data_IF_821199877511
#
_entry.id   IF_821199877511
#
_cell.length_a   1.000
_cell.length_b   1.000
_cell.length_c   1.000
_cell.angle_alpha   90.00
_cell.angle_beta   90.00
_cell.angle_gamma   90.00
#
_symmetry.space_group_name_H-M   'P 1'
#
loop_
_entity.id
_entity.type
_entity.pdbx_description
1 polymer ?
#
# COMPACT_ATOMS: atom_id res chain seq x y z
N UNK A 1 7.23 -31.82 -7.62
CA UNK A 1 6.78 -32.21 -6.00
C UNK A 1 7.66 -31.89 -4.73
N UNK A 2 8.86 -31.99 -4.74
CA UNK A 2 9.71 -31.79 -3.75
C UNK A 2 10.10 -30.25 -2.97
N UNK A 3 10.09 -29.68 -4.05
CA UNK A 3 10.13 -28.00 -3.51
C UNK A 3 8.28 -27.85 -3.14
N UNK A 4 7.69 -28.55 -3.10
CA UNK A 4 6.38 -27.56 -3.14
C UNK A 4 6.15 -28.32 -1.88
N UNK A 5 6.53 -29.49 -0.99
CA UNK A 5 6.52 -30.22 0.16
C UNK A 5 7.54 -29.39 1.23
N UNK A 6 9.07 -28.73 0.39
CA UNK A 6 9.51 -28.06 1.41
C UNK A 6 9.13 -26.79 1.74
N UNK A 7 8.47 -26.27 0.35
CA UNK A 7 7.85 -24.64 0.77
C UNK A 7 6.66 -25.26 1.89
N UNK A 8 5.83 -25.80 1.86
CA UNK A 8 4.49 -25.78 2.71
C UNK A 8 5.23 -26.54 3.98
N UNK A 9 6.45 -27.37 4.17
CA UNK A 9 6.71 -27.98 5.36
C UNK A 9 7.47 -26.41 6.16
N UNK A 10 8.04 -25.43 5.58
CA UNK A 10 8.45 -24.24 5.91
C UNK A 10 7.58 -22.98 6.52
N UNK A 11 6.20 -22.70 5.48
CA UNK A 11 5.52 -22.00 5.80
C UNK A 11 4.50 -22.90 7.07
N UNK A 12 4.73 -23.95 7.35
CA UNK A 12 4.11 -24.30 9.03
C UNK A 12 5.18 -24.46 10.05
N UNK A 13 6.30 -24.75 10.09
CA UNK A 13 7.30 -24.44 10.63
C UNK A 13 7.26 -22.87 10.53
N UNK A 14 7.11 -21.56 10.40
CA UNK A 14 6.80 -20.12 10.55
C UNK A 14 5.04 -20.12 11.05
N UNK A 15 4.54 -21.01 10.66
CA UNK A 15 2.56 -20.71 11.47
C UNK A 15 3.07 -21.35 12.44
N UNK A 16 3.97 -22.04 12.96
CA UNK A 16 4.25 -22.52 14.43
C UNK A 16 4.78 -21.52 15.04
N UNK A 17 6.16 -20.87 14.83
CA UNK A 17 6.61 -20.39 15.19
C UNK A 17 5.97 -19.08 15.69
N UNK A 18 4.82 -18.40 14.70
CA UNK A 18 4.16 -17.44 15.38
C UNK A 18 3.22 -17.41 16.39
N UNK A 19 2.75 -18.48 16.01
CA UNK A 19 1.63 -19.19 17.08
C UNK A 19 2.61 -19.47 18.84
N UNK A 20 3.30 -19.87 18.62
CA UNK A 20 4.10 -20.05 19.99
C UNK A 20 4.75 -18.37 20.36
N UNK A 21 5.32 -17.40 19.97
CA UNK A 21 5.33 -16.07 19.98
C UNK A 21 4.08 -15.58 20.58
N UNK A 22 2.84 -15.71 20.00
CA UNK A 22 1.84 -15.05 20.31
C UNK A 22 1.49 -16.03 21.67
N UNK A 23 1.38 -17.02 21.35
CA UNK A 23 0.82 -18.18 22.96
C UNK A 23 1.48 -17.58 24.39
N UNK A 24 2.75 -17.44 24.37
CA UNK A 24 4.01 -16.75 25.44
C UNK A 24 3.82 -15.40 25.84
N UNK A 25 2.92 -14.37 25.06
CA UNK A 25 3.11 -12.97 25.33
C UNK A 25 1.87 -12.70 25.87
N UNK A 26 1.70 -12.08 27.42
CA UNK A 26 0.26 -11.94 28.02
C UNK A 26 0.88 -10.04 27.02
N UNK A 27 -0.16 -9.45 26.73
CA UNK A 27 -0.29 -8.18 26.34
C UNK A 27 0.36 -7.04 27.68
N UNK A 28 1.02 -6.37 27.88
CA UNK A 28 1.34 -5.40 28.76
C UNK A 28 1.32 -4.41 28.28
N UNK A 29 0.80 -3.95 26.76
CA UNK A 29 0.89 -2.60 26.10
C UNK A 29 -0.50 -2.65 25.54
N UNK A 30 -1.11 -1.26 24.65
CA UNK A 30 -1.87 -1.48 23.88
C UNK A 30 -1.51 -1.90 22.30
N UNK A 31 -0.18 -1.87 21.65
CA UNK A 31 0.01 -2.20 20.91
C UNK A 31 0.33 -3.97 21.13
N UNK A 32 0.67 -4.52 22.06
CA UNK A 32 0.41 -5.70 22.33
C UNK A 32 -0.83 -6.69 22.17
N UNK A 33 -1.53 -5.70 22.52
CA UNK A 33 -3.27 -6.19 22.83
C UNK A 33 -3.83 -6.20 21.37
N UNK A 34 -3.13 -5.36 20.26
CA UNK A 34 -3.50 -5.30 19.23
C UNK A 34 -3.04 -6.14 18.10
N UNK A 35 -1.30 -6.00 18.45
CA UNK A 35 -0.71 -7.33 17.81
C UNK A 35 -1.23 -8.69 18.22
N UNK A 36 -1.97 -9.36 19.67
CA UNK A 36 -2.54 -10.63 19.68
C UNK A 36 -3.97 -10.30 19.09
N UNK A 37 -4.73 -9.86 19.14
CA UNK A 37 -5.89 -9.59 18.03
C UNK A 37 -5.68 -9.57 16.86
N UNK A 38 -5.00 -8.98 16.30
CA UNK A 38 -4.18 -8.98 14.72
C UNK A 38 -4.10 -10.89 14.44
N UNK A 39 -3.32 -11.44 15.65
CA UNK A 39 -2.99 -12.97 15.09
C UNK A 39 -4.05 -13.72 15.15
N UNK A 40 -5.33 -13.37 15.38
CA UNK A 40 -6.35 -14.16 15.41
C UNK A 40 -7.35 -13.82 14.59
N UNK A 41 -7.03 -12.91 13.50
CA UNK A 41 -7.80 -12.55 12.63
C UNK A 41 -7.73 -13.36 11.10
N UNK A 42 -8.47 -14.23 10.94
CA UNK A 42 -8.32 -15.00 9.27
C UNK A 42 -7.62 -14.36 8.25
N UNK A 43 -6.89 -14.28 7.40
CA UNK A 43 -6.10 -13.64 6.62
C UNK A 43 -6.38 -13.86 5.22
N UNK A 44 -7.00 -13.01 4.46
CA UNK A 44 -7.93 -13.70 3.23
C UNK A 44 -6.77 -14.69 2.44
N UNK A 45 -7.80 -15.82 2.33
CA UNK A 45 -7.10 -16.33 1.29
C UNK A 45 -7.54 -16.00 -0.32
N UNK A 46 -6.28 -15.99 -1.08
CA UNK A 46 -6.50 -15.53 -2.25
C UNK A 46 -6.34 -17.04 -3.36
N UNK A 47 -7.40 -17.45 -3.98
CA UNK A 47 -7.31 -18.76 -4.09
C UNK A 47 -6.65 -18.54 -6.30
N UNK A 48 -6.38 -17.10 -6.31
CA UNK A 48 -6.27 -17.13 -7.77
C UNK A 48 -5.55 -15.19 -7.50
N UNK A 49 -4.48 -15.25 -8.42
CA UNK A 49 -3.96 -13.90 -8.40
C UNK A 49 -3.74 -13.56 -9.69
N UNK A 50 -4.58 -12.37 -9.85
CA UNK A 50 -5.01 -11.70 -11.64
C UNK A 50 -3.63 -11.14 -11.64
N UNK A 51 -2.57 -11.12 -12.53
CA UNK A 51 -2.41 -9.61 -12.64
C UNK A 51 -1.61 -9.94 -14.22
N UNK A 52 -1.51 -8.35 -14.64
CA UNK A 52 -1.48 -8.26 -16.28
C UNK A 52 0.32 -8.32 -16.23
N UNK A 53 0.58 -9.15 -17.30
CA UNK A 53 2.43 -9.33 -18.14
C UNK A 53 2.35 -7.85 -18.19
N UNK A 54 3.55 -7.87 -18.36
CA UNK A 54 4.01 -6.19 -18.68
C UNK A 54 4.38 -6.48 -19.94
N UNK A 55 3.69 -5.69 -20.78
CA UNK A 55 4.18 -6.44 -22.45
C UNK A 55 5.30 -5.52 -22.88
N UNK A 56 6.30 -4.76 -22.21
CA UNK A 56 7.65 -3.80 -22.59
C UNK A 56 8.42 -4.34 -21.24
N UNK A 57 9.66 -3.91 -21.36
CA UNK A 57 10.11 -3.86 -20.54
C UNK A 57 10.18 -2.66 -19.65
N UNK A 58 10.49 -2.68 -18.21
CA UNK A 58 10.45 -1.43 -17.20
C UNK A 58 11.10 -0.58 -16.98
N UNK A 59 11.78 -0.65 -17.85
CA UNK A 59 13.27 0.79 -18.48
C UNK A 59 12.19 1.33 -19.76
N UNK A 60 11.10 0.99 -20.24
CA UNK A 60 10.49 1.51 -20.89
C UNK A 60 8.86 2.08 -20.23
N UNK A 61 8.59 1.68 -18.91
CA UNK A 61 6.90 1.53 -18.33
C UNK A 61 7.27 2.78 -17.38
N UNK A 62 6.06 3.55 -17.96
CA UNK A 62 4.94 4.61 -16.91
C UNK A 62 4.99 3.99 -15.59
N UNK A 63 5.71 4.71 -14.49
CA UNK A 63 5.15 4.14 -13.45
C UNK A 63 4.63 5.22 -12.37
N UNK A 64 3.45 5.22 -11.51
CA UNK A 64 2.58 5.49 -10.65
C UNK A 64 2.84 5.18 -9.31
N UNK A 65 2.61 6.13 -8.41
CA UNK A 65 2.30 5.43 -7.12
C UNK A 65 0.79 5.70 -6.53
N UNK A 66 0.51 4.36 -6.08
CA UNK A 66 -0.86 4.61 -5.22
C UNK A 66 -0.73 4.68 -3.89
N UNK A 67 -0.59 5.16 -2.69
CA UNK A 67 -0.65 5.05 -0.98
C UNK A 67 -2.10 4.91 -0.46
N UNK A 68 -1.78 4.24 0.50
CA UNK A 68 -3.11 4.31 1.66
C UNK A 68 -2.84 5.42 2.67
N UNK A 69 -1.50 5.89 2.62
CA UNK A 69 -1.41 7.25 3.48
C UNK A 69 -2.16 8.05 3.86
N UNK A 70 -3.45 7.72 3.37
CA UNK A 70 -4.24 9.36 3.23
C UNK A 70 -3.45 11.02 2.53
N UNK A 71 -2.69 10.81 2.00
CA UNK A 71 -2.37 12.05 1.40
C UNK A 71 -3.05 12.74 0.40
N UNK A 72 -2.60 14.38 0.96
CA UNK A 72 -3.48 15.16 0.18
C UNK A 72 -3.26 16.48 0.34
N UNK A 73 -3.31 17.61 -1.18
CA UNK A 73 -2.84 18.66 -1.12
C UNK A 73 -3.33 19.55 0.23
N UNK A 74 -3.03 20.60 0.46
CA UNK A 74 -3.49 21.86 1.43
C UNK A 74 -4.54 22.30 1.08
N UNK A 75 -4.99 22.32 -0.30
CA UNK A 75 -5.89 23.04 -0.87
C UNK A 75 -7.24 21.98 -1.15
N UNK A 76 -6.80 20.54 -0.58
CA UNK A 76 -8.37 19.58 -0.71
C UNK A 76 -8.91 19.06 0.04
N UNK A 77 -10.01 18.67 0.39
CA UNK A 77 -10.66 18.07 1.31
C UNK A 77 -10.01 16.84 2.37
N UNK A 78 -9.74 17.02 3.29
CA UNK A 78 -9.24 15.60 4.20
C UNK A 78 -9.78 14.96 4.40
N UNK A 79 -9.21 13.66 4.49
CA UNK A 79 -10.43 12.47 4.35
C UNK A 79 -10.56 12.35 5.61
N UNK A 80 -12.08 11.87 5.43
CA UNK A 80 -12.86 11.66 7.01
C UNK A 80 -12.36 10.05 7.25
N UNK A 81 -12.88 9.80 8.31
CA UNK A 81 -12.83 8.16 8.69
C UNK A 81 -13.77 7.36 7.83
N UNK A 82 -13.54 6.07 7.19
CA UNK A 82 -13.79 5.58 6.38
C UNK A 82 -14.00 6.16 5.05
N UNK A 83 -13.79 7.09 4.72
CA UNK A 83 -13.57 7.66 3.34
C UNK A 83 -12.85 6.78 2.29
N UNK A 84 -13.99 6.67 1.72
CA UNK A 84 -13.16 5.43 0.57
C UNK A 84 -12.81 6.07 -1.10
N UNK A 85 -13.50 7.30 -0.56
CA UNK A 85 -12.67 7.99 -2.36
C UNK A 85 -11.32 8.45 -2.09
N UNK A 86 -10.38 8.92 -3.20
CA UNK A 86 -8.68 9.39 -3.04
C UNK A 86 -8.64 10.68 -3.57
N UNK A 87 -7.89 10.64 -3.37
CA UNK A 87 -7.24 12.29 -3.78
C UNK A 87 -5.76 12.02 -4.74
N UNK A 88 -6.14 12.64 -5.76
CA UNK A 88 -5.33 12.58 -6.57
C UNK A 88 -4.26 14.10 -6.43
N UNK A 89 -3.01 14.12 -7.30
CA UNK A 89 -2.03 15.14 -6.67
C UNK A 89 -0.88 14.81 -8.05
N UNK A 90 0.28 16.17 -8.16
CA UNK A 90 0.68 16.24 -9.29
C UNK A 90 2.24 15.11 -8.98
N UNK A 91 2.92 15.09 -9.97
CA UNK A 91 4.29 14.10 -9.48
C UNK A 91 5.29 15.58 -8.75
N UNK A 92 5.14 16.62 -8.98
CA UNK A 92 6.11 17.78 -8.51
C UNK A 92 5.36 18.48 -7.46
N UNK A 93 4.09 17.95 -6.71
CA UNK A 93 3.41 18.07 -5.74
C UNK A 93 4.67 17.34 -4.38
N UNK A 94 5.27 18.69 -3.51
CA UNK A 94 5.96 18.35 -2.21
C UNK A 94 5.16 18.30 -1.04
N UNK A 95 4.42 19.15 -0.83
CA UNK A 95 3.40 19.95 0.06
C UNK A 95 2.32 19.20 0.71
N UNK A 96 2.37 17.78 0.66
CA UNK A 96 1.38 16.92 1.04
C UNK A 96 1.27 17.37 2.86
N UNK A 97 -0.35 16.54 2.81
CA UNK A 97 -0.61 16.63 4.40
C UNK A 97 -1.05 15.11 4.29
N UNK A 98 -0.30 14.37 5.27
CA UNK A 98 -0.98 12.79 5.87
C UNK A 98 -1.97 13.33 6.83
N UNK A 99 -3.28 12.53 5.75
CA UNK A 99 -4.84 12.25 6.71
C UNK A 99 -4.75 11.45 7.60
N UNK A 100 -3.48 9.97 7.70
CA UNK A 100 -4.19 8.57 8.06
C UNK A 100 -4.72 8.81 9.59
N UNK A 101 -5.39 8.18 9.92
CA UNK A 101 -6.85 7.61 11.03
C UNK A 101 -6.27 7.22 11.69
N UNK A 102 -5.21 5.96 11.76
CA UNK A 102 -4.96 4.94 12.53
C UNK A 102 -4.23 5.17 13.89
N UNK A 103 -5.02 5.47 15.11
CA UNK A 103 -4.36 5.96 16.04
C UNK A 103 -2.99 4.94 17.01
N UNK A 104 -2.96 3.62 16.02
CA UNK A 104 -1.94 2.68 16.02
C UNK A 104 -0.26 2.48 15.36
N UNK A 105 -0.76 3.73 14.58
CA UNK A 105 0.37 3.52 13.55
C UNK A 105 1.52 4.88 14.12
N UNK A 106 3.03 4.46 13.78
CA UNK A 106 3.95 5.21 14.37
C UNK A 106 4.08 6.23 13.49
N UNK A 107 3.62 7.27 13.42
CA UNK A 107 3.97 8.79 12.23
C UNK A 107 5.49 9.39 12.04
N UNK A 108 6.29 8.38 13.00
CA UNK A 108 7.64 9.47 13.52
C UNK A 108 8.25 9.57 12.07
N UNK A 109 8.33 7.70 11.55
CA UNK A 109 9.12 7.63 9.82
C UNK A 109 8.56 8.74 8.91
N UNK A 110 7.71 8.87 8.46
CA UNK A 110 7.14 9.95 7.58
C UNK A 110 6.51 11.09 7.55
N UNK A 111 6.73 11.80 9.04
CA UNK A 111 7.38 13.19 9.77
C UNK A 111 8.66 13.46 9.19
N UNK A 112 9.61 12.56 9.32
CA UNK A 112 10.52 12.70 8.50
C UNK A 112 11.24 12.36 7.11
N UNK A 113 10.65 11.94 6.85
CA UNK A 113 11.03 11.16 5.04
C UNK A 113 9.27 11.12 4.80
N UNK A 114 9.01 11.71 3.65
CA UNK A 114 7.72 11.46 3.13
C UNK A 114 7.90 10.16 2.32
N UNK A 115 9.24 9.57 1.72
CA UNK A 115 9.37 8.62 0.60
C UNK A 115 9.27 7.66 1.29
N UNK A 116 9.16 7.59 2.68
CA UNK A 116 8.83 6.32 3.80
C UNK A 116 7.19 5.27 3.15
N UNK A 117 6.16 6.75 2.90
CA UNK A 117 4.99 6.18 2.52
C UNK A 117 4.95 6.69 1.20
N UNK A 118 5.07 7.69 0.58
CA UNK A 118 5.06 8.14 -0.87
C UNK A 118 6.27 8.25 -1.87
N UNK A 119 7.44 7.28 -2.48
CA UNK A 119 9.16 7.43 -2.56
C UNK A 119 9.05 7.50 -4.11
N UNK A 120 8.35 9.27 -4.26
CA UNK A 120 8.68 9.80 -5.24
C UNK A 120 9.89 9.96 -6.02
N UNK A 121 10.94 10.86 -5.03
CA UNK A 121 12.06 10.61 -4.81
C UNK A 121 13.24 9.91 -5.54
N UNK A 122 12.68 8.53 -5.01
CA UNK A 122 13.59 7.20 -5.45
C UNK A 122 12.87 6.63 -6.51
N UNK A 123 11.73 6.82 -7.44
CA UNK A 123 11.36 6.81 -8.45
C UNK A 123 11.88 7.54 -9.36
N UNK A 124 11.77 8.26 -9.35
CA UNK A 124 12.73 9.98 -9.99
C UNK A 124 14.07 9.45 -10.38
N UNK A 125 14.98 9.06 -9.11
CA UNK A 125 16.47 8.59 -9.38
C UNK A 125 16.62 7.04 -10.22
N UNK A 126 14.83 6.05 -9.98
CA UNK A 126 14.88 5.21 -10.50
C UNK A 126 14.63 5.13 -12.04
N UNK A 127 14.27 6.18 -12.54
CA UNK A 127 14.40 6.81 -14.05
C UNK A 127 15.28 7.66 -14.50
N UNK A 128 16.34 8.19 -13.81
CA UNK A 128 17.23 8.90 -14.16
C UNK A 128 18.37 8.25 -14.53
N UNK A 129 18.19 6.89 -13.83
CA UNK A 129 19.09 5.58 -13.96
C UNK A 129 18.62 4.85 -15.01
N UNK A 130 17.51 5.11 -16.02
CA UNK A 130 17.45 4.09 -17.00
C UNK A 130 16.44 2.60 -16.47
N UNK A 131 16.25 2.68 -15.07
CA UNK A 131 15.94 1.26 -14.47
C UNK A 131 14.06 1.48 -14.80
N UNK A 132 13.02 2.35 -14.44
CA UNK A 132 11.97 2.52 -15.19
C UNK A 132 12.24 3.58 -16.47
N UNK A 133 11.04 3.78 -16.89
CA UNK A 133 10.99 4.13 -18.32
C UNK A 133 10.27 6.07 -17.54
N UNK A 134 9.53 6.37 -17.26
CA UNK A 134 9.57 7.35 -15.91
C UNK A 134 8.34 7.52 -15.75
N UNK A 135 8.42 8.41 -14.58
CA UNK A 135 7.44 9.14 -13.28
C UNK A 135 6.16 9.54 -13.74
N UNK A 136 4.85 8.50 -13.53
CA UNK A 136 3.93 9.16 -14.20
C UNK A 136 3.46 10.58 -13.54
N UNK A 137 2.83 11.50 -14.35
CA UNK A 137 2.38 12.62 -14.23
C UNK A 137 1.25 12.90 -12.86
N UNK A 138 0.61 11.74 -12.89
CA UNK A 138 -0.09 12.21 -11.38
C UNK A 138 0.24 10.89 -10.57
N UNK A 139 -0.25 10.91 -8.91
CA UNK A 139 -0.05 10.09 -8.24
C UNK A 139 -1.05 10.00 -7.53
N UNK A 140 -1.64 9.25 -6.46
CA UNK A 140 -2.95 9.00 -6.11
C UNK A 140 -2.73 8.24 -4.68
N UNK A 141 -3.78 9.06 -3.20
CA UNK A 141 -3.66 8.15 -2.11
C UNK A 141 -5.28 7.83 -1.59
N UNK A 142 -5.36 6.87 -0.85
CA UNK A 142 -6.79 6.54 -0.58
C UNK A 142 -6.44 6.63 1.04
N UNK A 143 -7.37 6.88 1.72
CA UNK A 143 -7.69 6.37 3.38
C UNK A 143 -7.25 4.80 3.53
N UNK A 144 -6.11 4.81 4.66
CA UNK A 144 -6.02 3.65 5.59
C UNK A 144 -7.08 3.48 6.34
N UNK A 145 -6.78 2.44 7.36
CA UNK A 145 -7.54 1.69 8.52
C UNK A 145 -9.24 1.87 7.59
N UNK A 146 -9.77 1.30 6.39
CA UNK A 146 -10.73 1.04 5.73
C UNK A 146 -11.10 -0.26 6.58
N UNK A 147 -12.69 -0.83 6.23
CA UNK A 147 -13.67 -1.29 6.47
C UNK A 147 -12.95 -2.51 5.67
N UNK A 148 -13.36 -3.88 6.90
CA UNK A 148 -13.16 -5.67 5.91
C UNK A 148 -13.72 -5.63 4.63
N UNK A 149 -14.54 -5.14 4.33
CA UNK A 149 -15.39 -5.22 3.22
C UNK A 149 -14.83 -5.05 1.99
N UNK A 150 -13.94 -3.53 2.26
CA UNK A 150 -13.46 -2.48 1.36
C UNK A 150 -14.00 -2.38 0.30
N UNK A 151 -15.67 -2.55 0.38
CA UNK A 151 -16.65 -2.63 -0.94
C UNK A 151 -16.76 -1.81 -1.83
N UNK A 152 -16.58 -0.48 -1.27
CA UNK A 152 -16.62 0.81 -2.32
C UNK A 152 -15.49 1.15 -2.87
N UNK A 153 -14.28 1.15 -2.33
CA UNK A 153 -12.81 0.44 -3.04
C UNK A 153 -13.07 -0.54 -3.98
N UNK A 154 -13.30 -1.10 -3.65
CA UNK A 154 -13.43 -2.33 -4.67
C UNK A 154 -14.39 -2.11 -6.31
N UNK A 155 -15.10 -1.56 -5.46
CA UNK A 155 -16.52 -1.87 -6.81
C UNK A 155 -16.58 -0.53 -7.47
N UNK A 156 -16.11 0.53 -6.94
CA UNK A 156 -16.11 2.22 -7.27
C UNK A 156 -15.12 2.93 -7.43
N UNK A 157 -14.28 3.64 -6.01
CA UNK A 157 -13.59 4.11 -6.15
C UNK A 157 -12.52 3.61 -6.74
N UNK A 158 -11.89 2.72 -7.21
CA UNK A 158 -10.67 1.83 -7.44
C UNK A 158 -11.05 1.40 -8.84
N UNK A 159 -12.16 1.26 -9.47
CA UNK A 159 -12.14 1.97 -11.17
C UNK A 159 -11.81 2.57 -11.23
N UNK A 160 -12.38 4.04 -10.68
CA UNK A 160 -12.47 5.32 -11.13
C UNK A 160 -10.77 5.47 -11.19
N UNK A 161 -10.16 5.70 -9.96
CA UNK A 161 -8.80 5.67 -10.20
C UNK A 161 -8.04 5.06 -11.03
N UNK A 162 -8.43 3.36 -11.33
CA UNK A 162 -7.92 3.43 -12.60
C UNK A 162 -8.18 3.21 -13.91
N UNK A 163 -9.60 4.38 -14.07
CA UNK A 163 -9.53 5.28 -15.24
C UNK A 163 -8.54 6.36 -15.15
N UNK A 164 -8.11 6.95 -14.16
CA UNK A 164 -7.52 7.95 -14.60
C UNK A 164 -5.92 7.36 -14.74
N UNK A 165 -5.54 6.44 -14.06
CA UNK A 165 -3.99 5.95 -13.93
C UNK A 165 -3.91 5.49 -16.13
N UNK A 166 -4.96 4.66 -16.38
CA UNK A 166 -4.81 4.49 -17.81
C UNK A 166 -5.40 6.10 -18.48
N UNK A 167 -5.73 7.00 -17.72
CA UNK A 167 -5.83 8.20 -18.85
C UNK A 167 -4.29 9.04 -19.08
N UNK A 168 -3.63 8.50 -18.14
CA UNK A 168 -2.29 9.06 -17.89
C UNK A 168 -1.34 7.76 -18.59
N UNK A 169 -1.73 6.84 -18.96
CA UNK A 169 -1.04 6.08 -19.94
C UNK A 169 0.52 4.69 -18.77
N UNK A 170 -0.57 4.79 -17.66
CA UNK A 170 0.53 4.13 -16.59
C UNK A 170 0.40 3.29 -17.04
N UNK A 171 1.94 2.55 -16.74
CA UNK A 171 2.06 0.46 -16.97
C UNK A 171 2.15 -0.04 -15.87
N UNK A 172 2.53 0.59 -15.08
CA UNK A 172 2.78 -0.10 -13.40
C UNK A 172 2.46 0.46 -12.11
N UNK A 173 1.67 0.48 -11.17
CA UNK A 173 1.62 1.05 -10.22
C UNK A 173 2.35 0.26 -8.83
N UNK A 174 3.35 1.44 -8.60
CA UNK A 174 3.77 0.75 -6.97
C UNK A 174 2.73 1.33 -5.52
N UNK A 175 2.25 -0.03 -5.41
CA UNK A 175 1.14 0.16 -4.32
C UNK A 175 2.08 0.43 -2.69
N UNK A 176 1.57 1.52 -2.15
CA UNK A 176 2.40 1.48 -0.71
C UNK A 176 1.07 1.52 0.43
N UNK A 177 1.05 0.50 0.70
CA UNK A 177 0.35 0.23 2.13
C UNK A 177 0.42 0.98 3.70
N UNK A 178 -0.25 1.34 3.87
CA UNK A 178 0.25 2.28 5.54
C UNK A 178 -0.86 2.00 6.05
#
# INVERSE_FOLDING_TARGET
AAAAATLAAAQTEAQEQMTRLGAAHTPKTADDAMRALASTMDAPEFTSTSFNKLGKPLSECRVAIVTSASLHRPDQDRFAQGDAGFRAFNRDDRNLIMGHWSPNFDHSGFHLDLNVVYPIDRLEELAADGVIGEVAPRHFAFAGNQPDTVSEIRLDTGPQCAVQLNADAVDVVLLTPV
#
